data_IF_148053472218
#
_entry.id   IF_148053472218
#
_cell.length_a   1.000
_cell.length_b   1.000
_cell.length_c   1.000
_cell.angle_alpha   90.00
_cell.angle_beta   90.00
_cell.angle_gamma   90.00
#
_symmetry.space_group_name_H-M   'P 1'
#
loop_
_entity.id
_entity.type
_entity.pdbx_description
1 polymer ?
#
# COMPACT_ATOMS: atom_id res chain seq x y z
N UNK A 1 3.45 -10.49 18.25
CA UNK A 1 4.15 -9.36 17.47
C UNK A 1 4.24 -8.80 15.89
N UNK A 2 3.19 -7.90 15.91
CA UNK A 2 3.20 -7.67 13.91
C UNK A 2 3.85 -6.65 13.94
N UNK A 3 4.93 -7.41 12.23
CA UNK A 3 5.47 -6.71 11.57
C UNK A 3 4.45 -6.05 10.62
N UNK A 4 4.63 -4.41 10.23
CA UNK A 4 4.45 -3.74 9.18
C UNK A 4 4.36 -4.58 7.69
N UNK A 5 5.68 -5.01 7.90
CA UNK A 5 6.36 -5.67 6.80
C UNK A 5 5.49 -6.98 6.13
N UNK A 6 5.10 -7.57 7.18
CA UNK A 6 4.58 -9.06 7.43
C UNK A 6 3.13 -8.89 6.12
N UNK A 7 2.15 -7.96 6.72
CA UNK A 7 0.97 -8.03 6.38
C UNK A 7 1.26 -7.57 4.18
N UNK A 8 2.25 -7.57 3.67
CA UNK A 8 2.73 -7.43 2.51
C UNK A 8 3.24 -8.63 1.91
N UNK A 9 3.72 -9.71 2.60
CA UNK A 9 3.77 -10.70 2.00
C UNK A 9 3.08 -12.08 1.54
N UNK A 10 1.57 -11.79 1.14
CA UNK A 10 0.95 -13.01 1.18
C UNK A 10 -0.51 -12.37 -0.14
N UNK A 11 -0.56 -11.10 -0.70
CA UNK A 11 -1.45 -10.47 -1.09
C UNK A 11 -0.13 -9.45 -2.25
N UNK A 12 -0.06 -9.81 -3.62
CA UNK A 12 0.63 -8.96 -4.17
C UNK A 12 -0.08 -7.71 -4.35
N UNK A 13 0.61 -6.30 -3.71
CA UNK A 13 0.17 -5.29 -3.92
C UNK A 13 0.98 -4.63 -4.97
N UNK A 14 0.96 -3.43 -6.06
CA UNK A 14 1.69 -3.61 -6.98
C UNK A 14 1.13 -2.06 -7.82
N UNK A 15 1.62 -1.37 -8.69
CA UNK A 15 1.76 -0.71 -9.76
C UNK A 15 1.43 -0.64 -11.20
N UNK A 16 0.42 -1.14 -11.96
CA UNK A 16 0.55 -0.83 -13.06
C UNK A 16 -0.30 0.84 -13.93
N UNK A 17 1.30 1.09 -14.54
CA UNK A 17 1.15 2.34 -15.10
C UNK A 17 0.96 3.54 -13.68
N UNK A 18 0.02 3.56 -13.65
CA UNK A 18 -0.46 5.38 -12.38
C UNK A 18 -1.19 4.82 -11.41
N UNK A 19 -1.56 3.75 -11.40
CA UNK A 19 -2.58 3.08 -10.69
C UNK A 19 -2.39 1.91 -10.14
N UNK A 20 -2.39 2.54 -8.41
CA UNK A 20 -2.16 1.31 -7.10
C UNK A 20 -3.13 0.29 -7.23
N UNK A 21 -2.69 -0.65 -7.18
CA UNK A 21 -3.50 -2.18 -7.18
C UNK A 21 -2.90 -2.72 -5.24
N UNK A 22 -4.20 -3.00 -4.78
CA UNK A 22 -3.71 -3.62 -3.53
C UNK A 22 -5.21 -4.60 -2.81
N UNK A 23 -4.31 -5.88 -2.15
CA UNK A 23 -5.08 -6.72 -2.24
C UNK A 23 -5.33 -6.43 -0.72
N UNK A 24 -6.47 -6.90 -0.52
CA UNK A 24 -7.27 -6.83 0.85
C UNK A 24 -7.61 -7.96 1.12
N UNK A 25 -7.72 -8.86 2.62
CA UNK A 25 -8.57 -9.61 3.18
C UNK A 25 -10.07 -9.72 2.58
N UNK A 26 -10.71 -10.80 2.45
CA UNK A 26 -12.10 -10.59 1.53
C UNK A 26 -13.08 -10.34 3.08
N UNK A 27 -13.08 -10.58 4.16
CA UNK A 27 -13.66 -10.08 5.24
C UNK A 27 -13.34 -8.99 5.30
N UNK A 28 -14.93 -8.01 5.95
CA UNK A 28 -15.15 -6.56 5.75
C UNK A 28 -13.83 -6.00 6.99
N UNK A 29 -14.06 -7.22 8.08
CA UNK A 29 -13.00 -6.52 9.59
C UNK A 29 -11.65 -6.62 8.95
N UNK A 30 -11.04 -7.83 8.14
CA UNK A 30 -10.00 -7.49 7.64
C UNK A 30 -9.71 -6.83 6.32
N UNK A 31 -10.37 -6.51 5.72
CA UNK A 31 -10.33 -5.57 4.92
C UNK A 31 -10.28 -3.63 5.61
N UNK A 32 -10.64 -3.07 6.61
CA UNK A 32 -10.60 -2.40 7.33
C UNK A 32 -9.39 -1.98 8.12
N UNK A 33 -9.00 -3.24 8.54
CA UNK A 33 -7.71 -2.99 9.69
C UNK A 33 -6.29 -3.30 8.84
N UNK A 34 -7.13 -3.84 7.79
CA UNK A 34 -5.22 -3.88 6.61
C UNK A 34 -5.14 -2.12 6.07
N UNK A 35 -6.56 -2.11 5.47
CA UNK A 35 -6.47 -0.47 4.68
C UNK A 35 -6.27 1.13 6.26
N UNK A 36 -6.44 0.43 7.14
CA UNK A 36 -5.98 1.70 8.37
C UNK A 36 -4.62 1.90 8.44
N UNK A 37 -4.04 0.65 8.34
CA UNK A 37 -2.57 0.37 8.16
C UNK A 37 -1.67 1.07 7.09
N UNK A 38 -2.30 1.30 5.62
CA UNK A 38 -2.12 2.13 4.51
C UNK A 38 -2.03 3.36 4.15
N UNK A 39 -3.34 3.46 5.07
CA UNK A 39 -4.05 4.61 4.60
C UNK A 39 -2.73 6.40 4.94
N UNK A 40 -1.80 5.89 6.04
CA UNK A 40 -0.93 7.27 5.90
C UNK A 40 0.00 7.32 5.29
N UNK A 41 0.31 5.91 4.13
CA UNK A 41 1.47 6.21 3.09
C UNK A 41 0.32 6.21 1.98
N UNK A 42 -1.13 5.90 1.61
CA UNK A 42 -1.42 6.26 0.30
C UNK A 42 -0.91 7.53 -0.35
N UNK A 43 -0.98 9.10 0.51
CA UNK A 43 -1.00 10.04 -0.02
C UNK A 43 0.37 10.59 -0.59
N UNK A 44 1.80 9.77 -0.14
CA UNK A 44 2.61 10.33 -1.07
C UNK A 44 3.27 8.87 -1.99
N UNK A 45 2.35 7.90 -1.49
CA UNK A 45 2.64 6.69 -2.41
C UNK A 45 1.79 7.58 -4.05
N UNK A 46 0.73 7.66 -4.21
CA UNK A 46 0.17 8.19 -4.61
C UNK A 46 0.61 9.83 -5.27
N UNK A 47 1.51 10.18 -4.99
CA UNK A 47 2.08 11.85 -5.29
C UNK A 47 3.02 10.87 -6.65
N UNK A 48 4.10 9.90 -5.81
CA UNK A 48 4.76 8.96 -6.64
C UNK A 48 4.43 8.99 -7.74
N UNK A 49 3.27 8.07 -7.59
CA UNK A 49 2.47 7.38 -8.92
C UNK A 49 2.37 8.77 -10.03
N UNK A 50 2.06 9.74 -9.57
CA UNK A 50 1.21 10.89 -10.30
C UNK A 50 2.88 11.24 -11.09
N UNK A 51 4.12 11.02 -10.33
CA UNK A 51 4.72 11.70 -11.56
C UNK A 51 5.66 12.69 -10.42
N UNK A 52 5.58 12.34 -9.88
CA UNK A 52 6.90 12.72 -8.55
C UNK A 52 8.43 11.42 -8.21
N UNK A 53 8.68 11.53 -9.12
CA UNK A 53 10.04 10.92 -9.27
C UNK A 53 11.36 11.16 -8.36
N UNK A 54 10.60 12.04 -7.40
CA UNK A 54 11.99 12.45 -6.36
C UNK A 54 12.42 11.32 -5.25
N UNK A 55 13.61 11.09 -5.63
CA UNK A 55 14.12 9.53 -5.24
C UNK A 55 13.87 9.11 -3.48
N UNK A 56 13.57 8.21 -3.59
CA UNK A 56 13.75 7.35 -2.13
C UNK A 56 14.81 7.08 -2.35
N UNK A 57 15.81 7.33 -1.94
CA UNK A 57 16.91 7.30 -1.35
C UNK A 57 17.65 9.12 -1.05
N UNK A 58 17.28 8.65 0.27
CA UNK A 58 18.53 9.39 1.60
C UNK A 58 17.87 9.34 2.67
#
# INVERSE_FOLDING_TARGET
RKTPHAMLSRGVSGIRGSTLIVNLPGSPRGARENLEVILPALPHGLEKLRGDISECAS
#
